data_IF_867885639773
#
_entry.id   IF_867885639773
#
_cell.length_a   1.000
_cell.length_b   1.000
_cell.length_c   1.000
_cell.angle_alpha   90.00
_cell.angle_beta   90.00
_cell.angle_gamma   90.00
#
_symmetry.space_group_name_H-M   'P 1'
#
loop_
_entity.id
_entity.type
_entity.pdbx_description
1 polymer ?
#
# COMPACT_ATOMS: atom_id res chain seq x y z
N UNK A 1 -22.94 62.43 -22.74
CA UNK A 1 -24.57 61.27 -23.31
C UNK A 1 -23.97 60.03 -23.01
N UNK A 2 -25.08 59.33 -22.66
CA UNK A 2 -24.77 57.90 -22.06
C UNK A 2 -25.66 57.17 -23.61
N UNK A 3 -24.93 56.14 -24.00
CA UNK A 3 -25.61 55.16 -24.81
C UNK A 3 -26.41 53.58 -24.41
N UNK A 4 -27.29 53.94 -24.99
CA UNK A 4 -28.72 53.56 -24.06
C UNK A 4 -29.06 51.59 -24.34
N UNK A 5 -28.99 51.31 -22.91
CA UNK A 5 -29.47 49.58 -22.80
C UNK A 5 -30.42 49.32 -23.76
N UNK A 6 -30.04 48.22 -24.89
CA UNK A 6 -31.18 47.41 -25.54
C UNK A 6 -31.02 46.24 -24.15
N UNK A 7 -32.48 45.97 -24.59
CA UNK A 7 -33.42 44.71 -23.69
C UNK A 7 -34.07 44.09 -25.07
N UNK A 8 -33.76 42.64 -25.28
CA UNK A 8 -34.70 41.71 -24.97
C UNK A 8 -33.56 40.34 -25.74
N UNK A 9 -33.99 38.99 -25.36
CA UNK A 9 -35.32 38.37 -25.56
C UNK A 9 -34.97 37.20 -24.65
N UNK A 10 -36.16 36.31 -24.06
CA UNK A 10 -36.10 35.27 -23.56
C UNK A 10 -36.11 33.91 -24.17
N UNK A 11 -35.37 32.68 -23.83
CA UNK A 11 -35.26 31.42 -24.38
C UNK A 11 -36.39 30.52 -24.75
N UNK A 12 -36.05 29.98 -26.20
CA UNK A 12 -37.11 28.55 -25.87
C UNK A 12 -36.83 27.58 -25.04
N UNK A 13 -38.40 27.28 -24.78
CA UNK A 13 -38.40 25.89 -23.65
C UNK A 13 -38.15 24.92 -25.15
N UNK A 14 -37.49 23.67 -24.49
CA UNK A 14 -37.53 22.69 -25.28
C UNK A 14 -37.90 21.36 -24.04
N UNK A 15 -39.28 20.95 -24.17
CA UNK A 15 -40.14 19.93 -23.86
C UNK A 15 -39.23 18.14 -23.71
N UNK A 16 -39.10 18.18 -22.48
CA UNK A 16 -39.28 16.92 -22.35
C UNK A 16 -40.06 15.96 -22.47
N UNK A 17 -40.08 14.33 -23.05
CA UNK A 17 -40.96 13.39 -23.84
C UNK A 17 -40.33 12.14 -23.05
N UNK A 18 -40.99 10.97 -22.59
CA UNK A 18 -40.75 10.22 -21.56
C UNK A 18 -40.80 9.03 -22.53
N UNK A 19 -39.51 8.42 -23.33
CA UNK A 19 -39.25 6.82 -24.05
C UNK A 19 -39.69 5.96 -23.20
N UNK A 20 -40.58 5.01 -23.32
CA UNK A 20 -41.33 3.99 -22.59
C UNK A 20 -39.59 2.70 -22.48
N UNK A 21 -40.48 2.41 -21.14
CA UNK A 21 -39.37 1.17 -20.56
C UNK A 21 -39.82 -0.37 -21.85
N UNK A 22 -38.81 -0.84 -22.44
CA UNK A 22 -38.63 -2.69 -22.92
C UNK A 22 -38.40 -3.50 -22.47
N UNK A 23 -39.26 -4.33 -21.40
CA UNK A 23 -38.80 -5.18 -20.37
C UNK A 23 -39.01 -6.51 -21.64
N UNK A 24 -37.70 -6.86 -21.87
CA UNK A 24 -37.44 -8.72 -22.55
C UNK A 24 -37.14 -9.18 -21.69
N UNK A 25 -38.11 -10.54 -22.10
CA UNK A 25 -38.06 -12.06 -20.57
C UNK A 25 -37.14 -12.71 -21.01
N UNK A 26 -36.55 -13.06 -20.07
CA UNK A 26 -36.07 -14.52 -19.74
C UNK A 26 -36.21 -15.60 -21.36
N UNK A 27 -35.04 -16.40 -21.14
CA UNK A 27 -35.19 -17.57 -21.59
C UNK A 27 -33.72 -18.78 -21.14
N UNK A 28 -33.83 -19.94 -20.38
CA UNK A 28 -32.78 -20.02 -19.46
C UNK A 28 -32.96 -21.22 -20.76
N UNK A 29 -32.10 -22.51 -21.38
CA UNK A 29 -32.56 -23.65 -21.23
C UNK A 29 -31.35 -24.05 -19.99
N UNK A 30 -32.02 -24.97 -19.35
CA UNK A 30 -31.89 -26.96 -19.06
C UNK A 30 -30.67 -27.37 -18.98
N UNK A 31 -29.84 -28.03 -18.07
CA UNK A 31 -29.05 -29.00 -18.12
C UNK A 31 -29.61 -30.11 -18.59
N UNK A 32 -27.93 -30.37 -19.40
CA UNK A 32 -28.53 -32.33 -19.65
C UNK A 32 -27.06 -32.66 -19.11
N UNK A 33 -27.08 -33.84 -18.03
CA UNK A 33 -26.75 -34.78 -17.70
C UNK A 33 -25.93 -35.87 -17.69
N UNK A 34 -24.49 -36.01 -17.83
CA UNK A 34 -24.12 -37.23 -17.54
C UNK A 34 -22.96 -37.54 -17.17
N UNK A 35 -23.06 -38.55 -15.75
CA UNK A 35 -22.01 -38.93 -15.30
C UNK A 35 -21.79 -40.38 -15.85
N UNK A 36 -20.96 -41.56 -15.01
CA UNK A 36 -19.20 -41.12 -14.58
C UNK A 36 -18.75 -42.51 -15.31
N UNK A 37 -17.20 -42.63 -15.60
CA UNK A 37 -16.86 -43.70 -15.86
C UNK A 37 -15.71 -44.12 -14.68
N UNK A 38 -15.85 -45.01 -13.88
CA UNK A 38 -15.27 -45.76 -12.25
C UNK A 38 -14.34 -46.39 -13.31
N UNK A 39 -12.54 -46.28 -12.63
CA UNK A 39 -12.02 -47.59 -12.80
C UNK A 39 -10.73 -47.36 -11.39
N UNK A 40 -11.10 -48.12 -10.81
CA UNK A 40 -10.10 -48.41 -9.53
C UNK A 40 -9.05 -49.15 -9.90
N UNK A 41 -8.27 -49.61 -8.67
CA UNK A 41 -6.82 -49.50 -8.62
C UNK A 41 -5.74 -50.50 -8.87
N UNK A 42 -4.12 -50.18 -8.54
CA UNK A 42 -3.21 -51.46 -8.54
C UNK A 42 -2.35 -51.09 -7.09
N UNK A 43 -2.34 -51.71 -6.35
CA UNK A 43 -1.31 -52.09 -5.15
C UNK A 43 -0.39 -52.26 -5.50
N UNK A 44 0.83 -52.28 -4.47
CA UNK A 44 1.95 -52.48 -3.54
C UNK A 44 3.03 -52.95 -4.63
N UNK A 45 4.47 -53.78 -4.02
CA UNK A 45 4.52 -53.72 -2.91
C UNK A 45 5.88 -53.08 -2.15
N UNK A 46 6.02 -52.90 -0.66
CA UNK A 46 6.90 -52.68 0.42
C UNK A 46 8.45 -53.26 0.46
N UNK A 47 9.15 -52.62 1.17
CA UNK A 47 10.08 -53.12 1.55
C UNK A 47 10.72 -52.67 2.24
N UNK A 48 11.17 -53.44 3.70
CA UNK A 48 11.62 -52.55 5.17
C UNK A 48 13.18 -52.87 4.85
N UNK A 49 14.32 -52.23 5.94
CA UNK A 49 14.60 -52.63 6.45
C UNK A 49 15.24 -51.98 8.34
N UNK A 50 14.91 -52.82 8.87
CA UNK A 50 15.35 -52.65 10.30
C UNK A 50 17.57 -52.21 10.65
N UNK A 51 17.33 -51.44 11.52
CA UNK A 51 18.40 -51.92 12.83
C UNK A 51 18.51 -50.18 13.46
N UNK A 52 18.23 -50.50 14.89
CA UNK A 52 18.54 -50.78 16.12
C UNK A 52 19.86 -50.59 16.35
N UNK A 53 19.96 -50.13 17.54
CA UNK A 53 20.96 -50.33 18.76
C UNK A 53 21.71 -49.37 19.31
N UNK A 54 21.04 -48.57 20.54
CA UNK A 54 21.83 -49.08 22.12
C UNK A 54 22.91 -48.07 22.23
N UNK A 55 22.85 -48.31 23.93
CA UNK A 55 23.52 -47.93 25.15
C UNK A 55 23.54 -46.17 25.41
N UNK A 56 22.91 -45.47 26.91
CA UNK A 56 22.93 -45.75 28.05
C UNK A 56 24.44 -45.64 28.42
N UNK A 57 24.84 -44.40 29.30
CA UNK A 57 25.68 -44.37 29.99
C UNK A 57 25.81 -43.59 31.06
N UNK A 58 25.41 -43.55 32.52
CA UNK A 58 25.38 -42.82 33.27
C UNK A 58 26.37 -42.40 34.76
N UNK A 59 26.16 -41.61 34.47
CA UNK A 59 26.94 -40.17 36.07
C UNK A 59 28.25 -40.47 36.62
N UNK A 60 28.61 -39.74 37.60
CA UNK A 60 27.89 -38.33 38.24
C UNK A 60 29.27 -37.09 38.18
N UNK A 61 28.89 -36.23 38.85
CA UNK A 61 29.45 -35.13 39.58
C UNK A 61 30.41 -34.12 39.52
N UNK A 62 29.29 -32.74 39.52
CA UNK A 62 30.24 -31.66 39.61
C UNK A 62 29.20 -30.32 39.67
N UNK A 63 28.70 -30.40 41.40
CA UNK A 63 28.42 -29.44 42.04
C UNK A 63 28.74 -27.64 41.98
N UNK A 64 28.51 -26.81 40.89
CA UNK A 64 28.84 -25.68 41.39
C UNK A 64 27.81 -24.76 41.43
N UNK A 65 27.93 -24.43 42.88
CA UNK A 65 27.01 -23.39 43.42
C UNK A 65 26.97 -22.46 42.96
N UNK A 66 25.76 -22.13 41.77
CA UNK A 66 25.78 -20.62 41.00
C UNK A 66 24.85 -19.62 41.70
N UNK A 67 25.19 -18.40 42.83
CA UNK A 67 24.20 -17.77 43.28
C UNK A 67 23.25 -17.07 42.67
N UNK A 68 21.91 -16.75 42.48
CA UNK A 68 21.21 -16.10 41.69
C UNK A 68 21.33 -14.54 42.31
N UNK A 69 22.19 -14.07 41.83
CA UNK A 69 22.41 -12.63 41.73
C UNK A 69 21.97 -12.30 40.10
N UNK A 70 20.63 -11.61 40.29
CA UNK A 70 19.96 -10.76 38.95
C UNK A 70 20.66 -9.53 38.62
N UNK A 71 21.58 -9.40 38.04
CA UNK A 71 22.16 -8.13 37.80
C UNK A 71 21.59 -7.37 36.63
N UNK A 72 20.22 -7.05 36.93
CA UNK A 72 19.27 -5.64 36.16
C UNK A 72 18.02 -5.78 36.34
N UNK A 73 17.80 -5.77 38.13
CA UNK A 73 16.71 -5.07 38.27
C UNK A 73 16.27 -3.35 37.87
N UNK A 74 16.18 -3.21 36.60
CA UNK A 74 16.19 -1.74 36.38
C UNK A 74 14.85 -1.36 36.76
N UNK A 75 14.74 -0.60 38.25
CA UNK A 75 13.94 -0.10 38.78
C UNK A 75 13.33 1.21 38.44
N UNK A 76 11.88 0.61 37.52
CA UNK A 76 11.11 1.11 37.28
C UNK A 76 10.39 2.09 37.79
N UNK A 77 9.90 2.38 38.76
CA UNK A 77 9.69 3.23 39.69
C UNK A 77 10.95 4.96 39.73
N UNK A 78 12.03 4.39 38.90
CA UNK A 78 13.39 5.98 39.33
C UNK A 78 13.11 6.61 37.73
N UNK A 79 12.05 6.61 37.29
CA UNK A 79 12.02 7.56 35.73
C UNK A 79 11.07 7.88 35.90
N UNK A 80 10.95 9.20 36.81
CA UNK A 80 9.63 10.43 36.73
C UNK A 80 9.35 11.25 35.57
N UNK A 81 9.76 10.54 34.37
CA UNK A 81 9.77 11.47 33.45
C UNK A 81 8.51 11.63 32.53
N UNK A 82 7.24 11.00 32.72
CA UNK A 82 6.24 11.05 31.85
C UNK A 82 5.39 10.99 32.41
N UNK A 83 4.18 12.41 32.26
CA UNK A 83 3.12 12.41 33.20
C UNK A 83 2.13 11.38 32.44
N UNK A 84 1.37 10.42 33.65
CA UNK A 84 0.51 8.83 34.06
C UNK A 84 -0.56 9.60 33.22
N UNK A 85 -0.93 11.13 32.42
CA UNK A 85 -2.00 11.55 32.34
C UNK A 85 -2.20 11.50 30.36
N UNK A 86 -3.30 10.80 30.38
CA UNK A 86 -3.58 11.18 28.72
C UNK A 86 -4.50 12.40 28.13
N UNK A 87 -4.10 13.62 29.79
CA UNK A 87 -4.99 15.25 28.98
C UNK A 87 -3.52 15.82 28.58
N UNK A 88 -2.39 15.39 29.23
CA UNK A 88 -0.99 16.06 28.24
C UNK A 88 -0.41 15.60 27.25
N UNK A 89 -1.20 14.72 26.26
CA UNK A 89 -0.83 14.48 24.80
C UNK A 89 -0.69 16.11 23.61
N UNK A 90 -1.55 16.50 24.11
CA UNK A 90 -2.31 17.54 23.45
C UNK A 90 -0.83 19.00 23.29
N UNK A 91 -0.29 18.82 24.46
CA UNK A 91 1.21 19.43 24.77
C UNK A 91 2.50 19.30 24.13
N UNK A 92 2.47 18.15 23.95
CA UNK A 92 4.13 17.24 23.52
C UNK A 92 4.06 16.90 22.11
N UNK A 93 2.82 16.81 21.07
CA UNK A 93 2.70 17.20 20.01
C UNK A 93 2.59 18.42 19.59
N UNK A 94 4.11 18.95 19.41
CA UNK A 94 4.12 20.28 18.71
C UNK A 94 3.40 20.17 17.51
N UNK A 95 2.27 20.64 17.75
CA UNK A 95 1.67 20.45 16.17
C UNK A 95 1.72 21.62 15.44
N UNK A 96 2.68 22.77 16.11
CA UNK A 96 2.96 23.57 15.01
C UNK A 96 4.18 23.30 14.13
N UNK A 97 4.83 22.14 14.33
CA UNK A 97 5.83 21.16 13.70
C UNK A 97 4.97 20.77 13.02
N UNK A 98 3.71 20.42 12.98
CA UNK A 98 3.13 19.38 12.55
C UNK A 98 2.60 20.47 11.38
N UNK A 99 1.56 20.80 11.57
CA UNK A 99 1.20 22.24 10.47
C UNK A 99 2.07 22.52 9.58
N UNK A 100 3.25 22.70 10.20
CA UNK A 100 4.27 23.32 9.12
C UNK A 100 4.31 22.50 8.31
N UNK A 101 4.65 21.11 8.70
CA UNK A 101 4.85 19.88 7.74
C UNK A 101 3.58 19.66 7.04
N UNK A 102 2.58 19.61 7.02
CA UNK A 102 1.16 19.78 6.99
C UNK A 102 1.14 20.62 5.88
N UNK A 103 1.55 22.22 6.26
CA UNK A 103 1.77 23.31 5.23
C UNK A 103 2.56 22.94 4.16
N UNK A 104 3.05 22.03 3.49
CA UNK A 104 4.13 21.78 2.44
C UNK A 104 5.37 21.55 2.49
N UNK A 105 5.88 20.84 3.27
CA UNK A 105 7.35 20.50 3.14
C UNK A 105 6.77 19.25 2.17
N UNK A 106 6.09 19.37 1.09
CA UNK A 106 6.49 18.64 -0.12
C UNK A 106 7.70 18.43 -0.07
N UNK A 107 8.00 17.08 -0.04
CA UNK A 107 8.95 16.65 -1.30
C UNK A 107 8.82 17.05 -2.45
N UNK A 108 9.28 18.17 -3.26
CA UNK A 108 8.75 18.63 -4.94
C UNK A 108 8.21 17.09 -5.37
N UNK A 109 7.25 16.84 -5.57
CA UNK A 109 7.07 15.69 -6.60
C UNK A 109 7.95 16.30 -7.31
N UNK A 110 8.35 15.09 -8.65
CA UNK A 110 9.40 15.32 -9.51
C UNK A 110 8.75 16.47 -10.81
N UNK A 111 8.95 16.99 -11.16
CA UNK A 111 8.28 18.66 -11.92
C UNK A 111 7.52 17.26 -12.96
N UNK A 112 6.32 17.64 -13.15
CA UNK A 112 5.24 16.80 -13.60
C UNK A 112 6.05 17.12 -15.44
N UNK A 113 5.63 16.06 -16.39
CA UNK A 113 6.30 16.41 -17.95
C UNK A 113 4.82 17.33 -18.03
N UNK A 114 4.98 17.82 -19.86
CA UNK A 114 3.45 18.41 -20.16
C UNK A 114 3.14 17.38 -21.03
N UNK A 115 1.67 17.69 -20.65
CA UNK A 115 0.42 16.17 -20.90
C UNK A 115 0.91 16.65 -22.93
N UNK A 116 0.67 15.29 -23.01
CA UNK A 116 0.93 15.09 -23.98
C UNK A 116 -0.92 15.70 -24.81
N UNK A 117 -0.69 16.70 -25.68
CA UNK A 117 -2.22 16.61 -26.29
C UNK A 117 -3.24 15.52 -26.62
N UNK A 118 -4.20 15.68 -26.51
CA UNK A 118 -5.11 14.45 -27.06
C UNK A 118 -5.42 14.52 -28.18
N UNK A 119 -4.86 13.31 -28.63
CA UNK A 119 -4.65 13.31 -30.36
C UNK A 119 -5.32 11.62 -30.62
N UNK A 120 -6.00 11.93 -31.69
CA UNK A 120 -7.30 10.33 -31.78
C UNK A 120 -6.70 10.08 -33.29
N UNK A 121 -6.15 8.55 -33.43
CA UNK A 121 -5.80 7.75 -34.26
C UNK A 121 -7.43 7.87 -35.36
N UNK A 122 -6.96 8.37 -36.82
CA UNK A 122 -8.35 8.50 -37.76
C UNK A 122 -8.01 7.13 -38.19
N UNK A 123 -7.01 6.51 -38.14
CA UNK A 123 -7.40 5.08 -39.26
C UNK A 123 -7.90 3.85 -38.28
N UNK A 124 -8.16 3.18 -39.24
CA UNK A 124 -8.76 1.60 -38.57
C UNK A 124 -7.90 0.82 -38.45
N UNK A 125 -6.57 0.96 -38.78
CA UNK A 125 -5.24 0.01 -37.99
C UNK A 125 -4.51 0.25 -37.31
N UNK A 126 -4.14 -0.19 -36.32
CA UNK A 126 -3.94 -0.32 -34.74
C UNK A 126 -2.41 0.14 -34.86
N UNK A 127 -2.14 1.67 -34.04
CA UNK A 127 -0.66 1.90 -34.23
C UNK A 127 0.28 0.90 -33.80
N UNK A 128 1.33 0.13 -33.98
CA UNK A 128 2.42 -0.31 -33.54
C UNK A 128 3.37 -0.30 -33.26
N UNK A 129 3.90 1.25 -34.13
CA UNK A 129 4.98 1.53 -34.73
C UNK A 129 5.39 2.80 -34.06
N UNK A 130 6.29 3.05 -33.59
CA UNK A 130 6.73 4.36 -32.79
C UNK A 130 6.89 5.80 -33.83
N UNK A 131 7.35 5.59 -35.20
CA UNK A 131 7.52 6.12 -36.21
C UNK A 131 5.99 7.01 -36.89
N UNK A 132 5.21 6.56 -36.83
CA UNK A 132 3.73 6.55 -36.68
C UNK A 132 2.94 8.07 -36.20
N UNK A 133 4.00 7.92 -34.55
CA UNK A 133 3.24 8.82 -33.40
C UNK A 133 3.17 10.12 -34.43
N UNK A 134 2.97 11.00 -33.88
CA UNK A 134 2.92 12.48 -33.86
C UNK A 134 4.21 13.35 -33.16
N UNK A 135 4.98 14.16 -33.80
CA UNK A 135 6.17 15.04 -33.22
C UNK A 135 5.94 15.37 -31.55
N UNK A 136 6.12 14.67 -30.70
CA UNK A 136 6.48 14.96 -29.43
C UNK A 136 5.69 14.07 -28.66
N UNK A 137 4.80 13.25 -29.42
CA UNK A 137 3.72 12.02 -28.52
C UNK A 137 4.83 11.42 -27.96
N UNK A 138 4.34 10.87 -26.32
CA UNK A 138 5.41 9.69 -26.09
C UNK A 138 4.54 8.83 -25.40
N UNK A 139 4.75 7.39 -25.26
CA UNK A 139 4.06 6.37 -25.08
C UNK A 139 4.19 6.31 -23.19
N UNK A 140 5.40 6.63 -22.93
CA UNK A 140 5.64 6.63 -21.39
C UNK A 140 4.61 8.19 -20.30
N UNK A 141 3.36 8.29 -21.00
CA UNK A 141 2.73 9.74 -20.49
C UNK A 141 3.03 10.21 -19.43
N UNK A 142 4.54 11.14 -19.37
CA UNK A 142 5.13 11.70 -18.84
C UNK A 142 4.26 12.51 -17.53
N UNK A 143 3.27 13.23 -18.03
CA UNK A 143 2.17 13.62 -17.49
C UNK A 143 1.64 13.03 -16.02
N UNK A 144 1.76 11.91 -15.78
CA UNK A 144 1.16 10.87 -15.16
C UNK A 144 1.85 10.50 -14.21
N UNK A 145 2.65 10.46 -12.54
CA UNK A 145 2.73 9.87 -12.34
C UNK A 145 2.37 8.25 -11.71
N UNK A 146 3.55 7.47 -11.34
CA UNK A 146 3.14 5.69 -11.47
C UNK A 146 2.22 5.67 -10.40
N UNK A 147 1.54 6.24 -9.35
CA UNK A 147 0.99 5.99 -8.06
C UNK A 147 -0.63 6.93 -8.08
N UNK A 148 -0.56 7.36 -9.40
CA UNK A 148 -2.22 7.82 -10.05
C UNK A 148 -2.37 6.67 -10.43
N UNK A 149 -2.57 5.57 -9.97
CA UNK A 149 -3.39 4.65 -10.05
C UNK A 149 -4.81 4.26 -10.94
N UNK A 150 -5.50 5.39 -10.82
CA UNK A 150 -7.12 5.79 -11.70
C UNK A 150 -6.72 6.56 -12.89
N UNK A 151 -5.61 7.94 -12.76
CA UNK A 151 -5.21 8.27 -14.20
C UNK A 151 -4.75 7.37 -14.87
N UNK A 152 -3.82 6.89 -14.48
CA UNK A 152 -3.18 5.81 -15.07
C UNK A 152 -3.97 4.54 -16.16
N UNK A 153 -5.03 3.86 -15.45
CA UNK A 153 -6.15 3.27 -15.93
C UNK A 153 -6.76 3.79 -17.00
N UNK A 154 -7.70 5.01 -16.65
CA UNK A 154 -8.16 5.87 -17.56
C UNK A 154 -7.29 6.40 -18.91
N UNK A 155 -5.82 6.66 -18.87
CA UNK A 155 -5.17 6.94 -19.83
C UNK A 155 -5.16 5.66 -21.00
N UNK A 156 -4.64 4.65 -20.20
CA UNK A 156 -5.00 3.35 -20.72
C UNK A 156 -5.78 3.38 -22.14
N UNK A 157 -7.42 3.21 -21.22
CA UNK A 157 -8.44 2.72 -22.19
C UNK A 157 -8.63 3.89 -23.11
N UNK A 158 -8.41 5.53 -23.19
CA UNK A 158 -8.31 6.20 -23.79
C UNK A 158 -7.80 5.61 -24.97
N UNK A 159 -6.29 5.40 -24.88
CA UNK A 159 -5.79 5.15 -25.86
C UNK A 159 -5.87 3.81 -26.52
N UNK A 160 -6.56 2.98 -25.80
CA UNK A 160 -7.17 1.54 -26.40
C UNK A 160 -7.75 2.19 -27.28
N UNK A 161 -9.08 2.83 -26.93
CA UNK A 161 -9.99 3.37 -27.35
C UNK A 161 -9.29 4.00 -28.89
N UNK A 162 -8.75 4.78 -28.85
CA UNK A 162 -8.29 5.42 -29.82
C UNK A 162 -7.28 4.86 -30.80
N UNK A 163 -7.08 3.62 -30.57
CA UNK A 163 -6.31 2.75 -31.31
C UNK A 163 -4.96 2.63 -31.78
N UNK A 164 -4.61 3.36 -29.99
CA UNK A 164 -3.26 4.04 -30.29
C UNK A 164 -2.05 2.69 -29.21
N UNK A 165 -1.28 2.02 -29.64
CA UNK A 165 0.06 0.63 -28.84
C UNK A 165 -1.28 0.01 -28.42
N UNK A 166 -2.24 -1.03 -28.73
CA UNK A 166 -3.52 -1.32 -28.60
C UNK A 166 -2.60 -2.30 -27.01
N UNK A 167 -1.75 -3.46 -27.92
CA UNK A 167 -1.19 -4.31 -26.95
C UNK A 167 -0.22 -3.93 -25.66
N UNK A 168 0.65 -3.10 -25.93
CA UNK A 168 1.21 -2.38 -24.83
C UNK A 168 -0.02 -1.52 -23.72
N UNK A 169 -0.68 -0.72 -23.98
CA UNK A 169 -2.04 0.19 -22.99
C UNK A 169 -2.48 -1.14 -22.15
N UNK A 170 -3.00 -2.37 -23.30
CA UNK A 170 -3.66 -3.22 -22.41
C UNK A 170 -2.79 -4.05 -21.77
N UNK A 171 -1.44 -4.49 -21.84
CA UNK A 171 -0.51 -4.83 -20.54
C UNK A 171 -0.04 -3.88 -19.75
N UNK A 172 -0.46 -2.77 -19.78
CA UNK A 172 -0.03 -1.87 -18.95
C UNK A 172 -1.73 -1.85 -18.25
N UNK A 173 -2.60 -1.52 -18.93
CA UNK A 173 -3.94 -1.35 -17.87
C UNK A 173 -4.71 -3.02 -17.19
N UNK A 174 -3.87 -3.74 -17.34
CA UNK A 174 -3.71 -5.27 -16.22
C UNK A 174 -2.51 -4.92 -15.28
N UNK A 175 -1.48 -4.44 -15.45
CA UNK A 175 -0.64 -3.95 -14.59
C UNK A 175 -1.37 -3.07 -13.41
N UNK A 176 -1.93 -2.22 -13.76
CA UNK A 176 -2.76 -1.15 -13.10
C UNK A 176 -3.94 -1.80 -12.54
N UNK A 177 -4.46 -2.38 -12.60
CA UNK A 177 -5.67 -3.39 -12.43
C UNK A 177 -5.55 -3.94 -11.11
N UNK A 178 -4.48 -4.42 -11.23
CA UNK A 178 -3.78 -5.53 -10.25
C UNK A 178 -3.30 -4.93 -8.83
N UNK A 179 -2.37 -3.34 -9.85
CA UNK A 179 -1.85 -2.79 -8.35
C UNK A 179 -2.80 -1.89 -7.44
N UNK A 180 -4.43 -1.42 -8.14
CA UNK A 180 -5.77 -0.93 -7.91
C UNK A 180 -6.03 -2.52 -6.58
N UNK A 181 -6.15 -3.44 -7.33
CA UNK A 181 -6.78 -4.59 -6.44
C UNK A 181 -5.98 -4.53 -5.06
N UNK A 182 -4.43 -4.65 -5.45
CA UNK A 182 -3.67 -4.96 -3.99
C UNK A 182 -3.69 -3.97 -3.60
N UNK A 183 -3.90 -2.52 -3.59
CA UNK A 183 -4.12 -1.42 -2.74
C UNK A 183 -5.70 -1.49 -2.17
N UNK A 184 -6.67 -1.82 -2.55
CA UNK A 184 -7.84 -2.22 -1.91
C UNK A 184 -7.65 -3.54 -0.90
N UNK A 185 -7.00 -4.57 -1.30
CA UNK A 185 -7.00 -5.56 -0.71
C UNK A 185 -5.95 -5.20 0.63
N UNK A 186 -4.79 -4.23 0.78
CA UNK A 186 -4.12 -3.50 1.84
C UNK A 186 -4.53 -3.00 2.47
N UNK A 187 -5.99 -2.22 1.87
CA UNK A 187 -6.49 -1.14 3.24
C UNK A 187 -7.63 -2.13 3.57
N UNK A 188 -8.44 -2.84 3.18
CA UNK A 188 -9.06 -4.18 3.67
C UNK A 188 -8.59 -4.27 4.88
N UNK A 189 -7.32 -5.04 4.89
CA UNK A 189 -6.63 -5.98 5.66
C UNK A 189 -6.57 -4.82 6.95
N UNK A 190 -6.58 -3.47 7.05
CA UNK A 190 -6.22 -2.61 7.70
C UNK A 190 -7.55 -1.60 8.66
N UNK A 191 -7.61 -1.45 9.82
CA UNK A 191 -8.61 -0.53 10.54
C UNK A 191 -8.94 0.24 9.69
N UNK A 192 -9.99 0.84 9.48
CA UNK A 192 -11.11 1.68 8.61
C UNK A 192 -10.45 3.08 9.01
N UNK A 193 -10.67 4.44 7.91
CA UNK A 193 -10.12 5.31 8.17
C UNK A 193 -8.69 5.69 8.23
N UNK A 194 -8.02 5.01 8.19
CA UNK A 194 -6.18 5.08 7.91
C UNK A 194 -5.88 5.40 6.98
N UNK A 195 -5.14 7.06 6.97
CA UNK A 195 -4.69 7.10 5.53
C UNK A 195 -3.50 6.00 4.94
N UNK A 196 -3.63 6.54 2.96
CA UNK A 196 -3.15 5.20 1.84
C UNK A 196 -1.44 5.40 2.37
N UNK A 197 -0.80 6.25 3.01
CA UNK A 197 0.30 5.99 3.36
C UNK A 197 0.49 5.58 4.84
N UNK A 198 -0.18 5.42 5.93
CA UNK A 198 0.01 5.01 6.95
C UNK A 198 0.17 3.47 6.75
N UNK A 199 -0.96 3.18 5.54
CA UNK A 199 -0.98 1.64 5.18
C UNK A 199 0.09 1.01 4.57
N UNK A 200 0.22 2.09 3.75
CA UNK A 200 1.60 1.48 3.27
C UNK A 200 2.60 1.16 4.10
N UNK A 201 2.80 2.02 4.70
CA UNK A 201 4.18 1.96 6.36
C UNK A 201 3.69 0.43 6.98
N UNK A 202 2.49 0.15 6.96
CA UNK A 202 1.89 -0.57 7.94
C UNK A 202 2.68 -2.29 7.46
N UNK A 203 2.25 -2.15 6.28
CA UNK A 203 2.42 -3.34 5.01
C UNK A 203 4.04 -3.35 5.45
N UNK A 204 4.62 -2.52 5.31
CA UNK A 204 6.20 -2.42 5.08
C UNK A 204 7.15 -2.83 6.41
N UNK A 205 6.30 -2.26 7.39
CA UNK A 205 6.67 -2.70 9.18
C UNK A 205 6.29 -4.49 9.28
N UNK A 206 5.29 -4.98 8.67
CA UNK A 206 4.89 -6.33 8.57
C UNK A 206 5.95 -7.10 8.22
N UNK A 207 6.33 -6.71 6.89
CA UNK A 207 7.23 -7.18 5.81
C UNK A 207 9.02 -7.01 7.01
N UNK A 208 9.54 -6.57 7.65
CA UNK A 208 10.03 -5.93 8.98
C UNK A 208 10.08 -7.32 9.67
N UNK A 209 8.66 -7.47 10.46
CA UNK A 209 8.19 -7.87 11.33
C UNK A 209 8.51 -9.77 11.05
N UNK A 210 7.98 -10.02 10.05
CA UNK A 210 8.19 -11.49 9.00
C UNK A 210 9.87 -11.80 8.98
N UNK A 211 10.60 -11.19 8.92
CA UNK A 211 12.15 -10.91 8.50
C UNK A 211 12.38 -11.06 9.62
N UNK A 212 12.39 -10.23 10.48
CA UNK A 212 12.89 -10.42 12.37
C UNK A 212 12.32 -11.76 12.77
N UNK A 213 11.48 -12.47 12.72
CA UNK A 213 10.72 -13.27 13.32
C UNK A 213 11.83 -14.37 12.74
N UNK A 214 11.56 -14.38 11.25
CA UNK A 214 12.82 -15.95 10.67
C UNK A 214 14.24 -16.08 11.37
N UNK A 215 14.87 -14.61 11.59
CA UNK A 215 16.26 -14.19 11.59
C UNK A 215 16.57 -14.49 13.07
N UNK A 216 15.22 -14.76 14.07
CA UNK A 216 15.61 -14.82 15.46
C UNK A 216 15.79 -13.34 16.01
N UNK A 217 15.46 -12.15 15.55
CA UNK A 217 15.82 -11.02 16.34
C UNK A 217 16.90 -10.52 16.89
N UNK A 218 18.32 -10.56 16.52
CA UNK A 218 19.28 -10.57 17.30
C UNK A 218 19.46 -9.19 18.18
N UNK A 219 19.27 -8.10 17.33
CA UNK A 219 19.49 -6.93 17.87
C UNK A 219 17.80 -6.40 18.59
N UNK A 220 16.98 -7.67 18.94
CA UNK A 220 15.86 -6.92 19.71
C UNK A 220 14.81 -6.01 19.24
N UNK A 221 14.66 -6.17 17.56
CA UNK A 221 14.11 -5.04 17.11
C UNK A 221 12.24 -5.02 16.88
N UNK A 222 12.05 -6.59 17.37
CA UNK A 222 10.75 -7.14 16.89
C UNK A 222 9.65 -6.25 17.94
N UNK A 223 9.85 -6.06 19.44
CA UNK A 223 8.67 -5.21 20.01
C UNK A 223 8.91 -3.81 19.06
N UNK A 224 9.84 -3.59 19.25
CA UNK A 224 9.34 -1.86 18.47
C UNK A 224 9.08 -1.85 17.56
N UNK A 225 9.00 -2.65 16.38
CA UNK A 225 8.69 -3.01 15.03
C UNK A 225 6.72 -2.99 15.46
N UNK A 226 6.12 -4.22 16.58
CA UNK A 226 4.77 -4.55 16.91
C UNK A 226 4.41 -3.27 17.93
N UNK A 227 5.65 -2.11 18.09
CA UNK A 227 4.77 -1.31 18.96
C UNK A 227 4.67 -0.39 17.84
N UNK A 228 5.48 0.16 16.53
CA UNK A 228 5.26 1.25 15.72
C UNK A 228 3.94 0.79 15.18
N UNK A 229 3.69 -0.51 15.03
CA UNK A 229 2.67 -1.09 14.14
C UNK A 229 1.25 -0.68 14.90
N UNK A 230 0.93 -1.24 16.13
CA UNK A 230 0.25 -0.80 17.33
C UNK A 230 -0.25 0.71 17.24
N UNK A 231 0.78 1.41 17.09
CA UNK A 231 0.67 3.21 17.56
C UNK A 231 -0.29 3.68 15.99
N UNK A 232 0.59 3.17 14.82
CA UNK A 232 -0.14 3.27 13.67
C UNK A 232 -1.73 3.13 13.90
N UNK A 233 -2.12 1.80 13.89
CA UNK A 233 -3.42 0.79 14.45
C UNK A 233 -4.36 2.15 15.19
N UNK A 234 -3.93 2.32 16.19
CA UNK A 234 -4.52 2.88 17.01
C UNK A 234 -4.42 4.65 17.07
N UNK A 235 -4.03 5.45 15.74
CA UNK A 235 -3.67 6.55 15.63
C UNK A 235 -3.17 7.58 16.17
N UNK A 236 -2.89 6.59 17.15
CA UNK A 236 -1.17 7.38 18.54
C UNK A 236 -0.12 8.11 17.53
N UNK A 237 0.12 7.31 16.43
CA UNK A 237 0.92 8.06 15.31
C UNK A 237 0.49 8.32 13.88
N UNK A 238 0.77 9.37 13.69
CA UNK A 238 0.68 9.95 11.97
C UNK A 238 1.84 9.81 10.96
N UNK A 239 1.71 8.98 9.96
CA UNK A 239 2.91 9.14 9.58
C UNK A 239 3.14 10.63 8.53
N UNK A 240 4.60 11.29 8.99
CA UNK A 240 4.65 12.48 8.30
C UNK A 240 5.75 11.98 7.66
N UNK A 241 5.58 12.26 6.47
CA UNK A 241 7.44 12.37 4.97
C UNK A 241 8.63 13.13 6.02
N UNK A 242 9.48 12.32 6.24
CA UNK A 242 10.53 12.87 6.94
C UNK A 242 10.88 13.22 8.06
N UNK A 243 10.15 12.63 9.18
CA UNK A 243 9.93 12.25 10.46
C UNK A 243 10.25 11.25 11.09
N UNK A 244 11.23 11.26 12.49
CA UNK A 244 11.56 9.97 12.18
C UNK A 244 11.11 9.76 14.29
N UNK A 245 11.06 8.55 14.55
CA UNK A 245 10.48 8.52 15.13
C UNK A 245 11.59 7.18 16.51
N UNK A 246 12.37 8.10 17.42
CA UNK A 246 12.79 6.47 17.66
C UNK A 246 12.16 5.75 19.07
N UNK A 247 12.50 4.66 18.78
CA UNK A 247 12.00 3.48 19.55
C UNK A 247 12.91 2.13 20.25
N UNK A 248 12.85 2.30 21.93
CA UNK A 248 13.69 0.93 22.20
C UNK A 248 13.12 -0.32 23.17
N UNK A 249 13.33 -1.42 23.13
CA UNK A 249 12.09 -2.58 23.64
C UNK A 249 10.87 -2.26 23.63
N UNK A 250 10.07 -1.60 22.73
CA UNK A 250 8.79 -1.63 22.37
C UNK A 250 8.35 -0.05 22.78
N UNK A 251 8.98 0.04 23.62
CA UNK A 251 9.06 2.13 23.60
C UNK A 251 8.93 3.16 22.94
N UNK A 252 8.65 4.53 22.73
CA UNK A 252 8.62 5.09 21.97
C UNK A 252 9.47 6.88 23.10
N UNK A 253 11.12 6.60 22.66
CA UNK A 253 12.34 7.36 23.46
C UNK A 253 12.16 8.46 23.47
N UNK A 254 11.33 9.16 22.40
CA UNK A 254 11.35 10.91 22.32
C UNK A 254 10.39 11.35 21.12
N UNK A 255 10.03 12.37 21.20
CA UNK A 255 8.94 12.65 20.25
C UNK A 255 9.46 12.36 18.46
N UNK A 256 8.37 12.66 17.98
CA UNK A 256 9.16 12.38 16.24
C UNK A 256 10.02 13.54 15.61
N UNK A 257 11.16 13.65 15.11
CA UNK A 257 11.81 14.85 15.27
C UNK A 257 11.99 14.90 13.99
N UNK A 258 12.88 15.64 13.50
CA UNK A 258 13.09 16.33 12.05
C UNK A 258 14.29 15.22 11.77
N UNK A 259 14.80 14.89 10.42
CA UNK A 259 15.53 13.90 10.14
C UNK A 259 16.69 14.98 9.98
N UNK A 260 17.87 14.78 11.18
CA UNK A 260 19.42 15.86 11.13
C UNK A 260 19.63 15.65 9.49
N UNK A 261 19.84 16.57 8.89
CA UNK A 261 20.29 16.56 7.56
C UNK A 261 21.71 16.82 7.42
N UNK A 262 22.53 16.56 8.57
CA UNK A 262 24.09 16.43 8.33
C UNK A 262 24.89 16.16 7.10
N UNK A 263 25.34 17.33 6.40
CA UNK A 263 25.50 16.68 5.22
C UNK A 263 27.08 15.62 5.77
N UNK A 264 26.86 14.58 5.12
CA UNK A 264 27.73 13.49 4.89
C UNK A 264 28.90 14.14 4.15
N UNK A 265 30.04 14.31 4.79
CA UNK A 265 31.35 14.89 4.45
C UNK A 265 31.60 13.24 4.11
N UNK A 266 31.50 12.94 2.74
CA UNK A 266 32.71 11.76 2.43
C UNK A 266 33.33 12.82 1.63
#
# INVERSE_FOLDING_TARGET
MPPKRARRAPAPKTTAGPVTRAASKVTKPTAERAAPSKAAPKKSPKKATKTAGSKKGKEPAGSRSLTPEDPMEVDSARNPRWPAGKKDYDKFVDYSVMAAYANGANIERPPRGKKNPRWRHEGNEPLTTPELLPEGWNPNELDLYEDEIEAQITRCEERISDNIFVEMFKRRLEIYLTKRQEREDMIASEPEGLDWETVQRLNSLRIIEEHLTEQRDGDGQLPNVKAIQKAYRNREMLFIHGMISYWRKGEQIGAPGEQDKSPANI
#
